data_IF_633777885440
#
_entry.id   IF_633777885440
#
_cell.length_a   1.000
_cell.length_b   1.000
_cell.length_c   1.000
_cell.angle_alpha   90.00
_cell.angle_beta   90.00
_cell.angle_gamma   90.00
#
_symmetry.space_group_name_H-M   'P 1'
#
loop_
_entity.id
_entity.type
_entity.pdbx_description
1 polymer ?
#
# COMPACT_ATOMS: atom_id res chain seq x y z
N UNK A 1 4.12 26.47 8.79
CA UNK A 1 3.26 26.71 9.78
C UNK A 1 2.97 25.72 10.26
N UNK A 2 3.40 25.17 11.66
CA UNK A 2 3.77 24.13 12.29
C UNK A 2 2.22 23.23 12.89
N UNK A 3 1.85 22.49 12.10
CA UNK A 3 1.16 21.69 12.82
C UNK A 3 1.29 20.99 14.56
N UNK A 4 1.15 21.51 15.01
CA UNK A 4 0.40 20.60 16.28
C UNK A 4 -0.35 19.58 16.36
N UNK A 5 -0.55 18.58 15.84
CA UNK A 5 -1.16 17.47 16.07
C UNK A 5 -1.65 17.87 17.69
N UNK A 6 -2.63 17.19 17.99
CA UNK A 6 -2.91 17.34 19.78
C UNK A 6 -2.32 15.34 20.33
N UNK A 7 -1.17 14.95 19.80
CA UNK A 7 -0.74 13.83 20.53
C UNK A 7 0.88 14.83 21.10
N UNK A 8 0.76 15.37 21.89
CA UNK A 8 2.37 15.94 21.99
C UNK A 8 3.11 15.79 23.42
N UNK A 9 3.17 14.03 23.39
CA UNK A 9 4.25 13.30 23.92
C UNK A 9 5.16 12.47 22.93
N UNK A 10 4.93 12.47 22.14
CA UNK A 10 5.27 10.85 21.32
C UNK A 10 6.10 12.63 19.44
N UNK A 11 7.75 11.80 20.18
CA UNK A 11 8.39 12.50 19.53
C UNK A 11 8.80 12.69 17.62
N UNK A 12 7.55 13.11 16.62
CA UNK A 12 7.40 13.40 15.75
C UNK A 12 8.55 14.12 15.12
N UNK A 13 9.87 13.66 14.97
CA UNK A 13 10.23 14.71 14.20
C UNK A 13 9.98 14.94 12.66
N UNK A 14 10.23 16.30 12.10
CA UNK A 14 9.71 16.30 11.06
C UNK A 14 9.88 16.01 9.84
N UNK A 15 9.00 14.90 9.39
CA UNK A 15 9.19 14.09 8.24
C UNK A 15 9.20 15.30 6.80
N UNK A 16 10.21 15.19 6.03
CA UNK A 16 10.96 16.03 5.27
C UNK A 16 9.27 15.62 4.19
N UNK A 17 8.62 16.44 4.24
CA UNK A 17 6.83 16.00 3.90
C UNK A 17 7.77 15.99 2.14
N UNK A 18 8.38 16.10 1.85
CA UNK A 18 8.19 16.11 0.18
C UNK A 18 8.46 15.15 -0.21
N UNK A 19 9.12 13.85 0.31
CA UNK A 19 9.62 12.54 0.49
C UNK A 19 8.67 11.55 0.31
N UNK A 20 7.25 11.54 -0.09
CA UNK A 20 6.21 10.99 -0.35
C UNK A 20 5.63 10.80 -1.41
N UNK A 21 5.90 9.45 -2.52
CA UNK A 21 5.03 9.45 -2.94
C UNK A 21 3.80 8.73 -3.26
N UNK A 22 2.32 9.07 -4.27
CA UNK A 22 1.63 8.21 -4.26
C UNK A 22 1.27 7.68 -5.76
N UNK A 23 0.66 6.17 -5.93
CA UNK A 23 1.08 5.46 -6.84
C UNK A 23 -0.85 5.79 -7.09
N UNK A 24 -1.64 6.60 -8.06
CA UNK A 24 -2.99 6.64 -8.05
C UNK A 24 -4.02 5.47 -8.89
N UNK A 25 -4.51 5.41 -7.76
CA UNK A 25 -5.85 3.91 -8.21
C UNK A 25 -6.96 4.60 -8.45
N UNK A 26 -7.93 3.43 -8.44
CA UNK A 26 -9.34 3.56 -8.90
C UNK A 26 -10.38 3.62 -7.76
N UNK A 27 -9.63 2.78 -6.97
CA UNK A 27 -10.60 2.52 -5.65
C UNK A 27 -9.89 2.91 -4.74
N UNK A 28 -8.99 3.86 -4.30
CA UNK A 28 -8.51 4.18 -3.01
C UNK A 28 -7.92 5.65 -3.28
N UNK A 29 -7.48 6.35 -2.23
CA UNK A 29 -7.38 7.79 -2.05
C UNK A 29 -6.44 8.17 -1.00
N UNK A 30 -4.99 7.55 -1.00
CA UNK A 30 -4.28 7.71 0.18
C UNK A 30 -3.60 9.14 0.12
N UNK A 31 -3.65 9.85 -1.09
CA UNK A 31 -3.44 11.44 -1.32
C UNK A 31 -4.53 12.24 -0.02
N UNK A 32 -5.64 11.96 -0.41
CA UNK A 32 -6.82 12.44 0.13
C UNK A 32 -6.80 12.67 1.48
N UNK A 33 -6.19 11.59 2.16
CA UNK A 33 -5.70 11.55 4.00
C UNK A 33 -4.47 11.94 3.91
N UNK A 34 -3.00 11.82 3.52
CA UNK A 34 -2.26 12.49 3.46
C UNK A 34 -2.48 14.44 3.58
N UNK A 35 -3.50 14.76 2.33
CA UNK A 35 -3.27 15.85 2.42
C UNK A 35 -4.34 16.20 3.63
N UNK A 36 -5.73 15.99 3.82
CA UNK A 36 -6.31 16.52 5.31
C UNK A 36 -5.57 16.45 6.03
N UNK A 37 -4.59 15.72 6.38
CA UNK A 37 -3.57 15.80 7.73
C UNK A 37 -2.35 16.44 7.60
N UNK A 38 -2.27 17.60 6.39
CA UNK A 38 -1.12 18.43 5.84
C UNK A 38 -0.22 17.80 5.52
N UNK A 39 -0.14 16.58 4.95
CA UNK A 39 1.03 15.76 4.46
C UNK A 39 1.46 15.67 3.41
N UNK A 40 1.91 16.76 2.89
CA UNK A 40 2.52 16.74 1.53
C UNK A 40 3.19 15.32 0.47
N UNK A 41 2.43 15.04 -0.60
CA UNK A 41 3.01 14.15 -1.43
C UNK A 41 2.95 13.87 -2.98
N UNK A 42 4.00 13.65 -3.47
CA UNK A 42 3.70 13.69 -5.34
C UNK A 42 2.98 12.41 -5.96
N UNK A 43 1.80 13.24 -6.64
CA UNK A 43 1.04 11.99 -7.04
C UNK A 43 1.69 11.51 -8.66
N UNK A 44 1.71 9.97 -8.60
CA UNK A 44 1.73 9.01 -10.22
C UNK A 44 0.83 8.57 -10.29
N UNK A 45 0.73 8.67 -11.49
CA UNK A 45 0.09 8.07 -12.43
C UNK A 45 0.28 6.56 -12.42
N UNK A 46 -1.02 5.56 -11.78
CA UNK A 46 -0.80 4.32 -11.76
C UNK A 46 -1.19 3.51 -13.43
N UNK A 47 -1.36 4.19 -14.69
CA UNK A 47 -1.34 4.10 -15.81
C UNK A 47 0.57 3.66 -16.49
N UNK A 48 0.62 2.68 -16.90
CA UNK A 48 2.12 2.25 -17.77
C UNK A 48 2.60 3.41 -18.80
N UNK A 49 1.30 3.78 -19.21
CA UNK A 49 1.57 4.63 -20.47
C UNK A 49 0.68 5.63 -20.14
N UNK A 50 1.15 6.80 -20.07
CA UNK A 50 0.02 8.04 -19.59
C UNK A 50 -0.81 8.27 -21.10
N UNK A 51 -0.41 7.64 -22.50
CA UNK A 51 -1.37 8.02 -23.53
C UNK A 51 -2.80 7.68 -22.83
N UNK A 52 -2.51 6.64 -22.40
CA UNK A 52 -3.82 5.43 -21.61
C UNK A 52 -4.68 6.46 -20.31
N UNK A 53 -4.13 7.33 -19.85
CA UNK A 53 -4.87 7.91 -18.76
C UNK A 53 -6.33 8.56 -18.89
N UNK A 54 -6.69 7.58 -17.89
CA UNK A 54 -8.18 7.55 -18.29
C UNK A 54 -9.12 9.09 -17.18
N UNK A 55 -9.69 9.44 -18.06
CA UNK A 55 -10.52 10.40 -17.81
C UNK A 55 -11.68 9.97 -17.10
N UNK A 56 -12.14 9.58 -15.79
CA UNK A 56 -13.02 8.90 -15.07
C UNK A 56 -14.28 8.75 -15.72
N UNK A 57 -15.36 7.70 -15.07
CA UNK A 57 -16.67 7.69 -15.61
C UNK A 57 -17.27 8.14 -14.49
N UNK A 58 -18.67 8.43 -14.53
CA UNK A 58 -19.36 9.20 -13.53
C UNK A 58 -19.47 8.72 -12.03
N UNK A 59 -19.04 7.34 -11.74
CA UNK A 59 -18.77 6.41 -10.92
C UNK A 59 -17.43 6.53 -10.05
N UNK A 60 -16.48 7.57 -10.72
CA UNK A 60 -15.48 7.93 -9.82
C UNK A 60 -14.69 8.54 -9.82
N UNK A 61 -14.02 9.38 -8.82
CA UNK A 61 -13.37 10.82 -8.77
C UNK A 61 -12.29 11.07 -10.03
N UNK A 62 -12.77 12.08 -10.63
CA UNK A 62 -12.10 12.76 -11.60
C UNK A 62 -11.05 13.30 -10.89
N UNK A 63 -9.70 12.81 -11.34
CA UNK A 63 -8.39 13.44 -10.62
C UNK A 63 -7.51 14.07 -11.84
N UNK A 64 -6.63 15.07 -11.52
CA UNK A 64 -5.86 15.56 -12.41
C UNK A 64 -4.78 14.70 -12.85
N UNK A 65 -4.17 14.48 -14.06
CA UNK A 65 -3.05 14.09 -14.57
C UNK A 65 -1.96 14.26 -14.08
N UNK A 66 -0.94 13.57 -13.25
CA UNK A 66 0.09 14.12 -12.43
C UNK A 66 1.37 14.38 -13.30
N UNK A 67 0.77 14.13 -14.68
CA UNK A 67 1.76 14.37 -15.93
C UNK A 67 3.18 13.74 -15.99
N UNK A 68 3.07 12.17 -14.72
CA UNK A 68 4.25 11.27 -14.20
C UNK A 68 3.72 9.76 -14.02
N UNK A 69 4.50 9.02 -14.51
CA UNK A 69 3.55 7.79 -14.54
C UNK A 69 4.23 6.78 -13.75
N UNK A 70 3.75 5.28 -12.92
CA UNK A 70 4.78 4.53 -12.05
C UNK A 70 6.03 3.92 -12.81
N UNK A 71 5.36 3.77 -13.94
CA UNK A 71 6.78 3.44 -14.76
C UNK A 71 8.05 3.92 -14.52
N UNK A 72 7.88 5.48 -15.01
CA UNK A 72 8.66 6.59 -14.59
C UNK A 72 9.15 6.35 -13.23
N UNK A 73 8.05 6.08 -12.04
CA UNK A 73 8.78 6.12 -11.05
C UNK A 73 9.57 4.99 -10.63
N UNK A 74 9.67 3.53 -11.31
CA UNK A 74 10.09 2.68 -10.93
C UNK A 74 11.26 1.85 -12.44
N UNK A 75 11.19 3.00 -13.20
CA UNK A 75 12.37 2.25 -14.08
C UNK A 75 12.76 3.13 -14.43
N UNK A 76 13.00 4.71 -13.89
CA UNK A 76 13.64 5.83 -14.66
C UNK A 76 14.68 6.16 -13.77
N UNK A 77 16.11 6.55 -14.40
CA UNK A 77 16.92 7.22 -13.45
C UNK A 77 16.61 8.75 -13.06
N UNK A 78 17.21 9.66 -12.25
CA UNK A 78 17.38 10.79 -11.75
C UNK A 78 18.52 11.49 -12.53
N UNK A 79 18.85 12.76 -12.23
CA UNK A 79 20.29 13.76 -12.25
C UNK A 79 21.72 13.27 -12.05
N UNK A 80 20.96 12.51 -10.94
CA UNK A 80 22.19 11.51 -10.32
C UNK A 80 22.70 10.44 -10.48
N UNK A 81 22.13 9.40 -11.40
CA UNK A 81 21.54 8.35 -11.67
C UNK A 81 21.50 7.13 -10.75
N UNK A 82 20.78 7.91 -9.69
CA UNK A 82 20.11 7.05 -8.90
C UNK A 82 18.50 6.82 -9.24
N UNK A 83 17.67 5.72 -8.91
CA UNK A 83 16.55 5.04 -9.64
C UNK A 83 15.36 6.68 -8.63
N UNK A 84 14.49 6.78 -9.47
CA UNK A 84 13.65 7.66 -8.87
C UNK A 84 13.02 7.29 -7.86
N UNK A 85 12.62 6.44 -7.43
CA UNK A 85 11.85 5.26 -6.48
C UNK A 85 12.65 6.04 -4.98
N UNK A 86 14.16 6.21 -5.04
CA UNK A 86 15.43 6.45 -4.36
C UNK A 86 14.77 7.37 -3.60
N UNK A 87 14.08 8.57 -4.28
CA UNK A 87 14.30 9.76 -3.54
C UNK A 87 13.23 10.15 -2.91
N UNK A 88 12.14 8.40 -2.48
CA UNK A 88 11.32 8.96 -1.60
C UNK A 88 11.63 7.87 -0.20
N UNK A 89 11.10 8.48 0.59
CA UNK A 89 10.66 7.76 2.11
C UNK A 89 9.67 6.56 2.03
N UNK A 90 8.52 7.23 1.65
CA UNK A 90 7.83 6.34 1.74
C UNK A 90 7.17 6.35 -0.13
N UNK A 91 6.07 5.07 -0.39
CA UNK A 91 5.90 5.06 -1.70
C UNK A 91 4.52 4.51 -1.21
N UNK A 92 3.34 4.99 -1.53
CA UNK A 92 1.64 4.52 -1.54
C UNK A 92 1.31 4.21 -2.99
N UNK A 93 1.14 2.42 -2.78
CA UNK A 93 0.31 1.97 -3.86
C UNK A 93 -0.99 2.15 -3.86
N UNK A 94 -2.18 2.82 -3.95
CA UNK A 94 -3.74 2.34 -4.22
C UNK A 94 -4.05 1.59 -5.17
N UNK A 95 -5.10 0.59 -4.26
CA UNK A 95 -5.78 -0.14 -5.10
C UNK A 95 -6.34 0.14 -6.21
N UNK A 96 -6.56 -0.65 -7.50
CA UNK A 96 -7.18 -0.04 -8.73
C UNK A 96 -5.94 0.60 -9.40
N UNK A 97 -4.74 0.53 -9.06
CA UNK A 97 -3.90 1.24 -9.81
C UNK A 97 -3.81 0.37 -11.33
N UNK A 98 -4.81 0.96 -11.96
CA UNK A 98 -5.18 1.09 -13.56
C UNK A 98 -4.07 1.09 -14.61
N UNK A 99 -3.12 0.66 -14.84
CA UNK A 99 -2.14 0.67 -15.51
C UNK A 99 -2.22 -0.46 -15.71
N UNK A 100 -3.79 -1.24 -16.37
CA UNK A 100 -4.18 -2.14 -17.02
C UNK A 100 -2.92 -3.33 -16.11
N UNK A 101 -3.37 -3.58 -14.94
CA UNK A 101 -2.34 -4.35 -14.35
C UNK A 101 -0.76 -4.25 -14.08
N UNK A 102 -0.41 -3.02 -13.50
CA UNK A 102 0.72 -2.48 -13.19
C UNK A 102 1.35 -3.18 -12.57
N UNK A 103 0.46 -3.79 -11.28
CA UNK A 103 0.82 -4.66 -10.77
C UNK A 103 0.33 -6.20 -10.29
N UNK A 104 -0.19 -6.75 -11.40
CA UNK A 104 -0.84 -8.19 -11.79
C UNK A 104 -0.29 -8.96 -12.11
N UNK A 105 -0.50 -9.65 -12.25
CA UNK A 105 -0.09 -10.96 -13.09
C UNK A 105 -1.23 -11.38 -13.76
N UNK A 106 -1.53 -11.07 -14.89
CA UNK A 106 -2.53 -11.18 -15.40
C UNK A 106 -2.19 -13.01 -16.85
N UNK A 107 -2.87 -13.57 -16.59
CA UNK A 107 -2.51 -14.86 -17.51
C UNK A 107 -3.46 -14.88 -18.68
N UNK A 108 -4.71 -14.30 -19.19
CA UNK A 108 -5.39 -14.22 -19.61
C UNK A 108 -5.08 -13.30 -21.09
N UNK A 109 -4.12 -12.19 -20.72
CA UNK A 109 -3.81 -11.24 -21.88
C UNK A 109 -2.43 -11.10 -22.03
N UNK A 110 -2.12 -10.61 -23.23
CA UNK A 110 -0.60 -10.53 -23.37
C UNK A 110 -0.10 -9.49 -22.42
N UNK A 111 0.43 -10.16 -21.35
CA UNK A 111 0.88 -9.56 -20.00
C UNK A 111 2.21 -9.27 -20.50
N UNK A 112 2.46 -8.33 -21.32
CA UNK A 112 3.60 -8.00 -21.76
C UNK A 112 3.60 -6.57 -21.28
N UNK A 113 2.88 -6.18 -20.67
CA UNK A 113 2.59 -4.54 -20.28
C UNK A 113 2.70 -4.11 -18.43
N UNK A 114 2.59 -5.61 -17.94
CA UNK A 114 3.27 -5.40 -16.62
C UNK A 114 4.30 -4.78 -15.81
N UNK A 115 4.32 -3.90 -14.98
CA UNK A 115 5.32 -3.88 -14.17
C UNK A 115 6.04 -4.91 -13.61
N UNK A 116 5.36 -6.18 -13.12
CA UNK A 116 5.69 -7.29 -12.19
C UNK A 116 6.60 -7.81 -13.30
N UNK A 117 6.67 -7.51 -14.70
CA UNK A 117 7.32 -8.34 -15.97
C UNK A 117 8.73 -7.78 -16.38
N UNK A 118 8.53 -6.13 -16.18
CA UNK A 118 10.13 -5.10 -16.06
C UNK A 118 10.87 -5.47 -15.22
N UNK A 119 12.12 -5.93 -15.99
CA UNK A 119 13.33 -6.24 -15.55
C UNK A 119 14.19 -5.29 -13.97
N UNK A 120 13.38 -4.35 -14.19
CA UNK A 120 13.75 -3.36 -13.21
C UNK A 120 13.16 -2.90 -12.27
N UNK A 121 11.72 -2.81 -12.47
CA UNK A 121 10.73 -2.35 -11.46
C UNK A 121 10.63 -3.11 -10.25
N UNK A 122 10.71 -4.38 -9.82
CA UNK A 122 10.13 -5.37 -9.23
C UNK A 122 11.47 -5.29 -8.03
N UNK A 123 12.83 -5.92 -8.79
CA UNK A 123 13.91 -5.28 -8.39
C UNK A 123 14.22 -4.14 -7.46
N UNK A 124 14.00 -2.75 -8.24
CA UNK A 124 13.85 -1.05 -8.01
C UNK A 124 12.64 -1.46 -6.44
N UNK A 125 12.25 -1.74 -6.68
CA UNK A 125 10.94 -1.52 -5.31
C UNK A 125 11.53 -1.94 -4.02
N UNK A 126 11.48 -3.50 -4.47
CA UNK A 126 12.17 -4.36 -3.22
C UNK A 126 13.50 -4.21 -2.72
N UNK A 127 14.79 -3.87 -3.20
CA UNK A 127 15.99 -3.08 -2.84
C UNK A 127 15.94 -1.65 -2.26
N UNK A 128 14.75 -0.41 -2.76
CA UNK A 128 14.52 0.30 -1.71
C UNK A 128 13.77 0.12 -0.97
N UNK A 129 12.95 -0.68 -0.37
CA UNK A 129 12.31 -1.16 0.80
C UNK A 129 13.50 -1.67 1.54
N UNK A 130 14.49 -2.49 0.85
CA UNK A 130 15.65 -2.96 1.97
C UNK A 130 16.41 -2.01 2.45
N UNK A 131 16.62 -1.49 1.52
CA UNK A 131 17.36 0.02 1.64
C UNK A 131 16.89 1.12 2.75
N UNK A 132 15.75 1.07 3.29
CA UNK A 132 14.83 1.67 3.75
C UNK A 132 13.28 2.35 4.04
N UNK A 133 13.11 2.18 2.74
CA UNK A 133 11.90 2.58 2.08
C UNK A 133 11.10 2.10 2.95
N UNK A 134 9.83 2.89 3.23
CA UNK A 134 8.13 2.62 3.40
C UNK A 134 7.87 2.24 2.50
N UNK A 135 7.20 1.17 1.99
CA UNK A 135 5.86 0.65 1.42
C UNK A 135 4.59 0.37 1.52
N UNK A 136 3.54 0.87 1.12
CA UNK A 136 2.10 0.61 1.38
C UNK A 136 1.58 0.20 0.21
N UNK A 137 0.91 -0.87 0.61
CA UNK A 137 0.44 -1.41 -0.40
C UNK A 137 -1.19 -1.76 -0.30
N UNK A 138 -2.58 -1.28 -1.20
CA UNK A 138 -3.82 -1.77 -1.25
C UNK A 138 -4.30 -2.91 -1.87
N UNK A 139 -5.23 -3.34 -0.94
CA UNK A 139 -6.00 -4.32 -1.82
C UNK A 139 -5.21 -5.53 -2.54
N UNK A 140 -6.15 -4.94 -4.60
CA UNK A 140 -5.75 -5.92 -5.63
C UNK A 140 -4.23 -5.93 -6.11
N UNK A 141 -3.63 -4.93 -5.85
CA UNK A 141 -2.14 -4.52 -5.57
C UNK A 141 -1.12 -5.29 -5.01
N UNK A 142 -1.77 -6.65 -4.53
CA UNK A 142 -0.97 -7.31 -3.45
C UNK A 142 0.04 -8.21 -4.30
N UNK A 143 -0.06 -8.63 -5.84
CA UNK A 143 0.84 -9.44 -6.41
C UNK A 143 2.20 -8.55 -6.26
N UNK A 144 2.06 -7.58 -6.02
CA UNK A 144 3.58 -6.63 -6.07
C UNK A 144 4.50 -7.17 -4.84
N UNK A 145 3.79 -6.94 -3.64
CA UNK A 145 4.15 -7.98 -2.32
C UNK A 145 4.55 -9.17 -2.75
N UNK A 146 4.10 -9.99 -3.17
CA UNK A 146 3.91 -11.35 -3.72
C UNK A 146 5.26 -11.55 -4.92
N UNK A 147 5.79 -10.38 -5.41
CA UNK A 147 7.00 -10.80 -6.58
C UNK A 147 7.56 -10.11 -5.68
N UNK A 148 8.01 -9.13 -4.23
CA UNK A 148 9.10 -9.17 -3.76
C UNK A 148 9.14 -9.88 -2.57
N UNK A 149 8.30 -10.34 -1.85
CA UNK A 149 8.49 -11.04 -0.16
C UNK A 149 6.98 -12.00 -0.42
N UNK A 150 7.64 -13.03 -1.16
CA UNK A 150 6.57 -14.64 -1.55
C UNK A 150 5.96 -15.09 -0.14
N UNK A 151 6.64 -14.96 1.23
CA UNK A 151 6.93 -15.84 2.02
C UNK A 151 6.03 -15.11 3.46
N UNK A 152 5.70 -13.39 2.98
CA UNK A 152 5.50 -12.69 4.14
C UNK A 152 4.12 -12.54 3.91
N UNK A 153 3.07 -12.78 3.16
CA UNK A 153 1.92 -12.96 3.27
C UNK A 153 1.09 -14.27 2.18
N UNK A 154 0.32 -15.34 2.51
CA UNK A 154 -0.45 -16.05 1.76
C UNK A 154 -1.80 -15.40 1.92
N UNK A 155 -2.10 -15.48 0.69
CA UNK A 155 -3.30 -15.20 -0.38
C UNK A 155 -4.31 -16.41 -0.42
N UNK A 156 -5.07 -16.27 -0.08
CA UNK A 156 -6.62 -17.44 -0.06
C UNK A 156 -6.64 -17.97 -1.61
N UNK A 157 -6.19 -19.38 -1.66
CA UNK A 157 -6.58 -19.64 -3.32
C UNK A 157 -5.33 -19.44 -3.98
N UNK A 158 -4.29 -18.74 -4.67
CA UNK A 158 -3.14 -18.20 -5.10
C UNK A 158 -2.06 -19.05 -5.11
N UNK A 159 -2.16 -20.62 -4.60
CA UNK A 159 -1.01 -21.50 -4.52
C UNK A 159 -1.11 -22.15 -5.65
N UNK A 160 -2.56 -22.14 -6.21
CA UNK A 160 -3.22 -23.20 -7.44
C UNK A 160 -2.78 -22.40 -8.85
N UNK A 161 -2.93 -21.43 -8.96
CA UNK A 161 -2.95 -20.14 -9.92
C UNK A 161 -2.45 -18.99 -9.70
N UNK A 162 -1.05 -18.60 -10.03
CA UNK A 162 -0.06 -17.42 -9.77
C UNK A 162 -1.46 -15.72 -9.95
N UNK A 163 -1.64 -14.91 -9.02
CA UNK A 163 -2.75 -13.94 -9.19
C UNK A 163 -3.98 -14.22 -9.11
N UNK A 164 -3.70 -15.16 -8.58
CA UNK A 164 -5.55 -15.84 -8.29
C UNK A 164 -6.13 -16.05 -6.99
N UNK A 165 -6.16 -14.74 -6.44
CA UNK A 165 -6.54 -14.34 -5.06
C UNK A 165 -7.88 -14.73 -4.98
N UNK A 166 -8.76 -15.40 -3.66
CA UNK A 166 -9.99 -15.42 -4.10
C UNK A 166 -10.65 -14.15 -3.25
N UNK A 167 -11.58 -14.08 -4.17
CA UNK A 167 -12.29 -12.57 -3.81
C UNK A 167 -13.19 -12.39 -2.53
N UNK A 168 -12.86 -11.84 -1.95
CA UNK A 168 -13.58 -11.16 -0.56
C UNK A 168 -15.63 -10.32 -0.98
N UNK A 169 -16.19 -10.52 -0.03
CA UNK A 169 -17.71 -9.98 -0.30
C UNK A 169 -17.57 -8.78 0.70
N UNK A 170 -18.07 -7.52 -0.53
CA UNK A 170 -18.55 -6.40 0.11
C UNK A 170 -19.60 -6.52 1.41
N UNK A 171 -19.23 -5.61 2.45
CA UNK A 171 -20.15 -5.43 3.95
C UNK A 171 -18.78 -4.78 4.65
N UNK A 172 -20.02 -4.78 5.89
CA UNK A 172 -19.07 -4.38 6.94
C UNK A 172 -18.91 -5.28 7.80
N UNK A 173 -17.23 -5.25 8.30
CA UNK A 173 -16.68 -6.20 8.97
C UNK A 173 -16.33 -5.65 10.16
N UNK A 174 -16.66 -5.93 11.69
CA UNK A 174 -16.56 -5.69 12.82
C UNK A 174 -15.15 -6.44 13.21
N UNK A 175 -14.10 -5.70 12.52
CA UNK A 175 -13.03 -5.97 13.00
C UNK A 175 -11.90 -5.78 14.41
N UNK A 176 -11.35 -6.96 15.07
CA UNK A 176 -10.58 -6.91 15.89
C UNK A 176 -9.21 -6.47 15.74
N UNK A 177 -8.71 -5.41 17.01
CA UNK A 177 -7.54 -4.55 16.55
C UNK A 177 -6.44 -5.37 17.73
N UNK A 178 -5.42 -6.36 17.14
CA UNK A 178 -4.45 -6.71 18.12
C UNK A 178 -3.25 -5.68 18.49
N UNK A 179 -2.71 -5.16 17.53
CA UNK A 179 -2.12 -4.26 17.68
C UNK A 179 -2.29 -3.21 18.71
N UNK A 180 -1.15 -2.78 19.83
CA UNK A 180 -1.66 -2.46 21.37
C UNK A 180 -1.65 -0.67 20.56
N UNK A 181 -0.64 -0.46 19.47
CA UNK A 181 -0.23 0.79 19.54
C UNK A 181 -1.28 1.40 18.63
N UNK A 182 -1.91 0.78 17.25
CA UNK A 182 -3.17 1.46 17.02
C UNK A 182 -4.54 1.12 18.08
N UNK A 183 -4.49 0.48 19.08
CA UNK A 183 -5.63 0.59 19.87
C UNK A 183 -5.68 1.62 20.27
N UNK A 184 -4.06 2.07 20.84
CA UNK A 184 -4.02 3.50 21.73
C UNK A 184 -4.49 5.14 20.43
N UNK A 185 -4.21 4.76 19.06
CA UNK A 185 -4.28 5.46 18.64
C UNK A 185 -6.39 5.79 18.01
N UNK A 186 -6.38 4.24 17.89
CA UNK A 186 -7.49 4.51 17.72
C UNK A 186 -8.97 4.72 19.08
N UNK A 187 -8.37 4.74 20.39
CA UNK A 187 -9.05 4.65 21.30
C UNK A 187 -10.12 3.35 21.63
N UNK A 188 -9.46 2.40 20.83
CA UNK A 188 -10.85 0.99 20.78
C UNK A 188 -10.11 -0.49 20.31
N UNK A 189 -10.32 -1.48 20.87
CA UNK A 189 -10.00 -2.45 20.80
C UNK A 189 -11.12 -3.12 19.25
N UNK A 190 -11.56 -2.76 18.47
CA UNK A 190 -13.16 -3.16 17.79
C UNK A 190 -13.21 -1.89 16.90
N UNK A 191 -13.22 -2.28 15.46
CA UNK A 191 -13.45 -1.30 14.70
C UNK A 191 -13.95 -1.65 13.96
N UNK A 192 -15.09 -0.93 13.36
CA UNK A 192 -15.91 -1.10 11.97
C UNK A 192 -15.23 -1.10 10.43
N UNK A 193 -15.05 -2.27 9.76
CA UNK A 193 -14.56 -1.97 8.31
C UNK A 193 -15.56 -1.82 7.31
N UNK A 194 -15.34 -0.87 6.03
CA UNK A 194 -16.43 -0.84 5.24
C UNK A 194 -15.40 -1.34 3.88
N UNK A 195 -15.90 -2.69 3.56
CA UNK A 195 -15.55 -3.05 2.36
C UNK A 195 -16.60 -2.70 1.44
N UNK A 196 -16.23 -1.58 0.45
CA UNK A 196 -17.31 -1.04 -0.23
C UNK A 196 -17.72 -1.78 -1.40
N UNK A 197 -16.19 -2.29 -2.17
CA UNK A 197 -16.67 -3.20 -3.12
C UNK A 197 -16.41 -4.85 -3.21
N UNK A 198 -16.95 -5.91 -3.93
CA UNK A 198 -17.49 -6.71 -3.63
C UNK A 198 -15.74 -7.60 -5.08
N UNK A 199 -14.82 -8.15 -3.87
CA UNK A 199 -13.99 -8.24 -4.53
C UNK A 199 -12.40 -7.86 -4.43
N UNK A 200 -12.04 -7.59 -2.74
CA UNK A 200 -10.66 -7.39 -2.64
C UNK A 200 -10.32 -8.82 -2.06
N UNK A 201 -8.64 -8.58 -1.87
CA UNK A 201 -7.65 -9.86 -2.51
C UNK A 201 -7.73 -10.43 -0.37
N UNK A 202 -8.31 -11.32 -0.54
CA UNK A 202 -8.46 -11.99 0.74
C UNK A 202 -7.26 -12.75 0.99
N UNK A 203 -6.66 -12.69 2.75
CA UNK A 203 -5.19 -12.75 2.96
C UNK A 203 -5.74 -14.11 4.07
N UNK A 204 -5.19 -15.31 3.67
CA UNK A 204 -5.18 -16.18 4.70
C UNK A 204 -4.78 -16.66 5.64
N UNK A 205 -3.43 -16.33 5.96
CA UNK A 205 -2.31 -16.43 6.65
C UNK A 205 -0.99 -15.52 6.31
N UNK A 206 -0.40 -14.96 6.91
CA UNK A 206 0.87 -14.70 7.37
C UNK A 206 2.03 -15.48 7.71
N UNK A 207 3.55 -15.11 7.20
CA UNK A 207 4.51 -15.44 7.77
C UNK A 207 5.32 -14.59 9.35
N UNK A 208 5.83 -15.53 9.83
CA UNK A 208 5.76 -15.27 11.43
C UNK A 208 6.75 -13.91 11.81
N UNK A 209 7.10 -13.31 11.06
CA UNK A 209 7.87 -11.97 11.14
C UNK A 209 7.08 -10.71 10.52
N UNK A 210 5.46 -11.01 10.47
CA UNK A 210 4.63 -10.34 10.06
C UNK A 210 3.74 -9.81 11.31
N UNK A 211 3.71 -8.62 11.48
CA UNK A 211 2.85 -7.81 12.48
C UNK A 211 1.60 -7.98 12.14
N UNK A 212 0.29 -8.34 12.46
CA UNK A 212 -1.18 -8.43 12.28
C UNK A 212 -1.25 -7.28 13.02
N UNK A 213 -2.29 -5.97 12.61
CA UNK A 213 -2.62 -5.27 13.40
C UNK A 213 -4.00 -4.94 13.24
N UNK A 214 -4.68 -5.78 11.98
CA UNK A 214 -6.36 -5.78 12.09
C UNK A 214 -6.58 -7.32 11.71
N UNK A 215 -7.48 -7.76 12.71
CA UNK A 215 -8.09 -8.66 12.11
C UNK A 215 -10.00 -9.18 12.03
N UNK A 216 -10.48 -10.10 11.29
CA UNK A 216 -11.94 -9.93 11.21
C UNK A 216 -12.24 -11.11 10.37
N UNK A 217 -13.57 -11.68 10.50
CA UNK A 217 -14.49 -12.71 9.71
C UNK A 217 -14.69 -11.61 8.36
N UNK A 218 -14.12 -12.85 7.33
CA UNK A 218 -14.43 -12.27 5.97
C UNK A 218 -15.28 -13.46 5.33
N UNK A 219 -15.90 -12.83 4.51
CA UNK A 219 -16.83 -14.44 3.43
C UNK A 219 -15.98 -13.73 2.11
N UNK A 220 -15.56 -14.69 1.36
CA UNK A 220 -15.06 -14.87 -0.22
C UNK A 220 -16.04 -15.72 -0.75
N UNK A 221 -16.15 -15.54 -2.22
CA UNK A 221 -17.29 -16.63 -3.19
C UNK A 221 -15.79 -17.45 -3.80
N UNK A 222 -15.27 -19.02 -3.15
CA UNK A 222 -14.68 -19.70 -4.46
C UNK A 222 -14.74 -19.66 -5.57
N UNK A 223 -13.78 -20.30 -6.28
CA UNK A 223 -14.05 -20.36 -7.64
C UNK A 223 -15.02 -20.91 -8.11
N UNK A 224 -16.06 -20.96 -9.19
CA UNK A 224 -16.68 -21.31 -9.44
C UNK A 224 -18.26 -22.08 -8.18
N UNK A 225 -18.11 -21.59 -6.95
CA UNK A 225 -19.33 -21.86 -6.28
C UNK A 225 -19.97 -20.75 -6.19
N UNK A 226 -21.28 -21.45 -5.87
CA UNK A 226 -22.46 -20.14 -5.82
C UNK A 226 -22.42 -19.54 -4.53
N UNK A 227 -21.88 -20.20 -3.56
CA UNK A 227 -21.95 -19.64 -2.21
C UNK A 227 -20.50 -19.14 -1.57
N UNK A 228 -21.42 -18.53 -0.49
CA UNK A 228 -20.04 -17.99 -0.14
C UNK A 228 -19.42 -18.76 1.32
N UNK A 229 -18.09 -18.92 1.40
CA UNK A 229 -17.52 -19.15 2.25
C UNK A 229 -17.16 -18.51 3.50
N UNK A 230 -16.91 -18.51 4.71
CA UNK A 230 -16.10 -17.75 5.88
C UNK A 230 -14.46 -18.40 6.26
N UNK A 231 -14.33 -17.00 6.16
CA UNK A 231 -12.75 -16.89 7.23
C UNK A 231 -12.81 -16.43 8.62
N UNK A 232 -12.57 -16.88 9.31
CA UNK A 232 -12.46 -16.69 10.79
C UNK A 232 -11.15 -15.72 10.75
N UNK A 233 -11.33 -14.60 11.58
CA UNK A 233 -9.66 -13.73 12.28
C UNK A 233 -9.18 -13.90 10.64
N UNK A 234 -9.33 -13.14 9.77
CA UNK A 234 -8.61 -13.05 8.28
C UNK A 234 -8.17 -12.02 9.01
N UNK A 235 -6.43 -11.97 8.63
CA UNK A 235 -5.51 -10.35 8.45
C UNK A 235 -6.12 -9.59 7.46
N UNK A 236 -6.24 -8.39 8.00
CA UNK A 236 -6.75 -7.12 7.16
C UNK A 236 -6.13 -6.05 7.33
N UNK A 237 -4.81 -5.46 7.89
CA UNK A 237 -3.89 -5.11 7.96
C UNK A 237 -3.13 -6.06 8.39
N UNK A 238 -1.67 -5.52 8.50
CA UNK A 238 -0.42 -6.24 8.31
C UNK A 238 1.03 -5.39 8.12
N UNK A 239 1.92 -5.64 8.69
CA UNK A 239 3.28 -4.99 8.87
C UNK A 239 4.03 -5.99 8.97
N UNK A 240 5.02 -5.99 7.82
CA UNK A 240 6.39 -6.46 8.05
C UNK A 240 7.90 -5.36 8.11
N UNK A 241 8.86 -5.96 8.44
CA UNK A 241 10.23 -5.59 8.12
C UNK A 241 10.96 -6.32 6.90
N UNK A 242 11.88 -5.73 5.87
CA UNK A 242 12.48 -6.03 4.62
C UNK A 242 13.97 -5.19 5.10
N UNK A 243 14.93 -5.43 5.38
CA UNK A 243 15.97 -4.87 5.59
C UNK A 243 16.08 -3.52 6.29
N UNK A 244 16.38 -2.41 5.82
CA UNK A 244 15.98 -1.54 6.73
C UNK A 244 14.69 -0.97 6.68
N UNK A 245 13.45 -1.14 5.93
CA UNK A 245 12.80 -0.52 5.61
C UNK A 245 11.56 -1.71 5.95
N UNK A 246 10.56 -0.98 5.53
CA UNK A 246 9.11 -2.00 5.70
C UNK A 246 7.91 -2.05 4.29
N UNK A 247 7.00 -2.76 4.82
CA UNK A 247 5.63 -3.06 4.25
C UNK A 247 4.47 -2.93 4.52
N UNK A 248 3.97 -2.00 4.63
CA UNK A 248 2.31 -2.21 5.11
C UNK A 248 1.18 -2.63 4.11
N UNK A 249 0.11 -3.69 3.88
CA UNK A 249 -0.44 -3.77 3.12
C UNK A 249 -1.98 -4.14 4.33
N UNK A 250 -3.16 -3.66 3.13
CA UNK A 250 -4.37 -3.79 3.84
C UNK A 250 -4.98 -4.21 2.46
N UNK A 251 -5.92 -5.11 3.19
CA UNK A 251 -7.56 -6.02 2.58
C UNK A 251 -8.43 -4.85 1.95
N UNK A 252 -8.58 -3.98 2.57
CA UNK A 252 -9.66 -2.90 2.32
C UNK A 252 -8.74 -1.36 1.94
N UNK A 253 -9.70 -0.14 1.23
CA UNK A 253 -9.67 1.07 0.56
C UNK A 253 -9.67 2.01 2.12
N UNK A 254 -8.45 2.95 2.27
CA UNK A 254 -8.51 3.88 3.00
C UNK A 254 -9.53 4.73 3.03
N UNK A 255 -10.11 4.95 1.80
CA UNK A 255 -11.32 5.90 1.29
C UNK A 255 -11.85 5.43 1.99
N UNK A 256 -13.11 4.18 2.49
CA UNK A 256 -14.46 3.89 2.61
C UNK A 256 -14.41 3.86 4.36
N UNK A 257 -13.00 3.79 5.17
CA UNK A 257 -13.06 3.74 6.32
C UNK A 257 -13.32 5.58 6.80
N UNK A 258 -14.05 5.72 8.06
CA UNK A 258 -14.06 6.91 8.55
C UNK A 258 -12.80 7.52 9.07
N UNK A 259 -12.79 8.92 8.85
CA UNK A 259 -11.44 9.90 8.87
C UNK A 259 -10.47 9.36 10.12
N UNK A 260 -10.92 8.83 11.34
CA UNK A 260 -10.32 8.55 12.49
C UNK A 260 -9.46 6.75 12.05
N UNK A 261 -10.68 6.05 11.40
CA UNK A 261 -9.81 4.67 10.96
C UNK A 261 -8.90 5.23 10.38
N UNK A 262 -9.01 5.82 9.16
CA UNK A 262 -7.84 5.68 7.95
C UNK A 262 -6.82 6.82 8.27
N UNK A 263 -6.71 7.67 9.35
CA UNK A 263 -5.69 8.32 9.83
C UNK A 263 -4.82 7.38 11.03
N UNK A 264 -5.30 6.71 11.69
CA UNK A 264 -4.91 6.07 12.66
C UNK A 264 -3.89 4.95 11.93
N UNK A 265 -4.54 4.06 10.81
CA UNK A 265 -4.06 3.00 10.11
C UNK A 265 -2.37 3.95 8.74
N UNK A 266 -2.65 4.89 8.33
CA UNK A 266 -1.99 5.74 7.74
C UNK A 266 -0.75 6.25 8.18
N UNK A 267 -0.90 6.20 9.38
CA UNK A 267 0.05 7.04 10.21
C UNK A 267 1.14 5.54 10.85
N UNK A 268 0.08 5.14 11.38
CA UNK A 268 0.87 3.29 12.21
C UNK A 268 1.96 3.22 10.53
N UNK A 269 0.86 2.91 9.24
CA UNK A 269 2.35 2.62 8.36
C UNK A 269 3.11 3.80 7.78
N UNK A 270 2.85 4.74 8.52
CA UNK A 270 4.24 5.45 8.29
C UNK A 270 5.05 5.75 9.73
N UNK A 271 4.93 5.07 10.48
CA UNK A 271 5.92 5.10 12.00
C UNK A 271 7.05 4.40 11.10
N UNK A 272 8.19 4.69 11.66
CA UNK A 272 9.46 4.30 11.53
C UNK A 272 10.22 4.82 10.16
N UNK A 273 9.98 5.84 9.59
CA UNK A 273 10.41 6.66 8.64
C UNK A 273 11.40 7.43 9.42
N UNK A 274 11.39 7.69 10.54
CA UNK A 274 12.17 8.92 11.39
C UNK A 274 13.55 7.82 11.84
N UNK A 275 13.58 6.54 11.50
CA UNK A 275 15.25 6.19 11.87
C UNK A 275 16.10 6.04 10.92
N UNK A 276 15.57 6.39 9.42
CA UNK A 276 16.27 6.07 8.49
C UNK A 276 17.27 7.43 7.90
N UNK A 277 16.28 8.28 8.11
CA UNK A 277 17.07 9.85 7.74
C UNK A 277 18.16 10.41 8.35
N UNK A 278 18.69 9.69 9.88
CA UNK A 278 19.55 10.23 10.09
C UNK A 278 21.20 9.67 9.99
N UNK A 279 21.30 8.78 9.01
CA UNK A 279 22.39 7.99 8.90
C UNK A 279 23.32 8.27 7.68
N UNK A 280 22.69 8.71 7.21
CA UNK A 280 23.50 9.20 5.36
C UNK A 280 24.38 10.75 5.58
N UNK A 281 24.32 11.43 6.88
CA UNK A 281 24.87 12.84 6.74
C UNK A 281 26.25 13.21 7.77
N UNK A 282 26.66 11.60 8.48
CA UNK A 282 27.97 11.98 8.70
C UNK A 282 28.94 10.79 7.81
N UNK A 283 30.05 11.17 7.06
CA UNK A 283 31.05 10.98 6.74
C UNK A 283 31.83 11.85 5.14
N UNK A 284 31.84 13.12 5.65
CA UNK A 284 32.45 13.33 5.00
C UNK A 284 33.53 14.39 6.09
N UNK A 285 34.34 13.61 6.61
CA UNK A 285 36.12 14.68 7.07
C UNK A 285 37.28 14.45 6.09
N UNK A 286 37.50 15.78 5.90
CA UNK A 286 38.73 16.12 5.79
C UNK A 286 40.37 14.82 5.77
N UNK A 287 40.41 14.82 4.33
CA UNK A 287 42.14 14.99 4.48
C UNK A 287 42.45 15.69 3.56
#
# INVERSE_FOLDING_TARGET
>A
MLLLLACQDQGFTEVALDAIAVIQGDFDDAQSALTRNDVGSLDYNGYIDQATWWVGSDDRPQRDDPGRSVEQLLTDVDEDLDWQVENYNAVFVNSGTRGFNAFRYNLSVEADDSLLKHEDAVPNVCNWVNGGGSLYVGDWSYDLVEACWPDAIEFYGDDEVVDAAQAGAAGDVIADVPDERLREDLGASVVNLVFNYSAFAVVESVGSDVEVLVTGDVRYQPEGATLYEEIDDSPLAVRFVSGQGQVFFTSFHLVAQTPAVTDAILFRGLEGLEAGAGSQSAEVESE
#
